data_IF_137196933080
#
_entry.id   IF_137196933080
#
_cell.length_a   1.000
_cell.length_b   1.000
_cell.length_c   1.000
_cell.angle_alpha   90.00
_cell.angle_beta   90.00
_cell.angle_gamma   90.00
#
_symmetry.space_group_name_H-M   'P 1'
#
loop_
_entity.id
_entity.type
_entity.pdbx_description
1 polymer ?
#
# COMPACT_ATOMS: atom_id res chain seq x y z
N UNK A 1 55.08 31.94 -26.84
CA UNK A 1 53.82 31.15 -27.01
C UNK A 1 53.59 29.98 -25.68
N UNK A 2 54.24 29.37 -25.22
CA UNK A 2 54.57 28.64 -23.94
C UNK A 2 53.54 29.46 -22.49
N UNK A 3 53.62 30.23 -22.50
CA UNK A 3 52.62 30.77 -21.33
C UNK A 3 51.68 31.16 -21.41
N UNK A 4 50.77 31.21 -22.94
CA UNK A 4 49.51 31.43 -23.30
C UNK A 4 48.73 29.94 -23.14
N UNK A 5 49.13 29.06 -23.26
CA UNK A 5 49.12 27.49 -23.31
C UNK A 5 48.81 26.99 -21.65
N UNK A 6 49.34 28.02 -21.15
CA UNK A 6 49.36 27.24 -19.44
C UNK A 6 48.37 27.76 -19.09
N UNK A 7 48.36 29.09 -18.89
CA UNK A 7 46.96 30.24 -18.72
C UNK A 7 45.78 29.71 -19.76
N UNK A 8 45.32 28.81 -20.69
CA UNK A 8 44.19 28.00 -21.21
C UNK A 8 43.87 27.09 -20.56
N UNK A 9 45.05 26.09 -20.17
CA UNK A 9 45.00 25.01 -19.33
C UNK A 9 44.28 25.14 -17.93
N UNK A 10 44.79 26.15 -17.33
CA UNK A 10 44.70 26.44 -15.77
C UNK A 10 43.36 27.39 -16.20
N UNK A 11 42.71 27.80 -17.34
CA UNK A 11 41.12 28.64 -16.84
C UNK A 11 39.99 27.17 -17.22
N UNK A 12 40.46 26.62 -18.16
CA UNK A 12 40.11 25.44 -18.35
C UNK A 12 39.35 24.43 -17.23
N UNK A 13 40.66 23.72 -16.19
CA UNK A 13 40.11 23.37 -15.42
C UNK A 13 39.31 23.97 -14.05
N UNK A 14 39.81 25.50 -13.86
CA UNK A 14 39.03 26.11 -13.24
C UNK A 14 37.47 26.32 -13.70
N UNK A 15 36.68 26.34 -15.16
CA UNK A 15 35.55 26.16 -15.71
C UNK A 15 35.20 24.71 -15.40
N UNK A 16 36.19 23.80 -15.39
CA UNK A 16 35.32 22.25 -15.25
C UNK A 16 35.21 22.00 -13.57
N UNK A 17 35.94 22.34 -12.90
CA UNK A 17 35.90 22.56 -11.46
C UNK A 17 34.66 23.42 -11.14
N UNK A 18 34.36 24.63 -11.35
CA UNK A 18 33.02 24.92 -11.09
C UNK A 18 31.92 24.57 -11.73
N UNK A 19 31.84 23.74 -12.91
CA UNK A 19 30.40 23.19 -13.38
C UNK A 19 30.49 21.47 -12.78
N UNK A 20 31.51 21.04 -11.83
CA UNK A 20 31.35 19.72 -11.32
C UNK A 20 30.94 20.02 -9.86
N UNK A 21 31.23 21.21 -9.30
CA UNK A 21 30.57 22.10 -8.16
C UNK A 21 29.11 22.30 -8.05
N UNK A 22 28.68 23.02 -9.23
CA UNK A 22 27.39 23.18 -10.14
C UNK A 22 26.41 22.06 -9.95
N UNK A 23 26.84 21.06 -10.35
CA UNK A 23 26.25 19.64 -10.36
C UNK A 23 25.94 19.04 -9.02
N UNK A 24 27.29 19.00 -8.17
CA UNK A 24 26.87 18.70 -6.79
C UNK A 24 26.30 19.74 -6.01
N UNK A 25 25.73 20.84 -6.19
CA UNK A 25 24.71 21.57 -5.74
C UNK A 25 23.49 21.29 -6.07
N UNK A 26 23.39 20.85 -6.97
CA UNK A 26 22.13 20.72 -7.82
C UNK A 26 21.61 19.75 -7.35
N UNK A 27 22.37 18.45 -7.04
CA UNK A 27 22.14 16.91 -6.84
C UNK A 27 21.81 17.16 -5.40
N UNK A 28 22.42 18.17 -4.30
CA UNK A 28 22.21 18.43 -3.02
C UNK A 28 20.84 18.75 -2.93
N UNK A 29 20.54 19.94 -3.68
CA UNK A 29 19.47 20.59 -3.50
C UNK A 29 18.13 19.64 -4.03
N UNK A 30 18.50 18.96 -5.26
CA UNK A 30 17.31 17.73 -5.64
C UNK A 30 17.07 16.87 -4.58
N UNK A 31 18.30 16.27 -3.95
CA UNK A 31 18.18 15.05 -2.59
C UNK A 31 17.43 15.94 -1.47
N UNK A 32 17.71 17.16 -0.82
CA UNK A 32 17.07 18.06 0.08
C UNK A 32 15.38 18.21 -0.21
N UNK A 33 15.15 18.38 -1.54
CA UNK A 33 13.46 18.46 -1.73
C UNK A 33 12.68 17.33 -1.67
N UNK A 34 13.58 16.77 -2.40
CA UNK A 34 12.83 14.82 -2.07
C UNK A 34 12.53 14.25 -0.55
N UNK A 35 13.80 14.64 0.36
CA UNK A 35 13.98 14.53 1.45
C UNK A 35 12.40 14.89 2.21
N UNK A 36 12.71 16.13 2.14
CA UNK A 36 11.72 17.38 2.90
C UNK A 36 9.87 17.10 2.51
N UNK A 37 9.48 16.55 1.00
CA UNK A 37 8.81 16.12 0.75
C UNK A 37 8.16 14.55 1.24
N UNK A 38 9.13 13.46 1.44
CA UNK A 38 8.83 12.63 1.85
C UNK A 38 8.45 13.07 3.34
N UNK A 39 8.82 13.50 3.97
CA UNK A 39 8.68 14.19 5.64
C UNK A 39 7.26 14.68 5.55
N UNK A 40 6.67 15.92 4.62
CA UNK A 40 6.02 16.30 4.65
C UNK A 40 4.81 15.06 4.44
N UNK A 41 4.89 14.25 3.98
CA UNK A 41 3.69 13.30 3.48
C UNK A 41 3.58 12.33 5.09
N UNK A 42 4.73 12.22 5.23
CA UNK A 42 4.82 11.11 6.77
C UNK A 42 3.86 11.90 7.89
N UNK A 43 4.38 13.84 7.61
CA UNK A 43 3.49 14.53 8.60
C UNK A 43 1.82 14.21 8.52
N UNK A 44 1.64 14.79 7.09
CA UNK A 44 0.09 14.82 6.90
C UNK A 44 -0.26 12.99 6.77
N UNK A 45 0.06 11.75 6.79
CA UNK A 45 -0.38 10.57 6.93
C UNK A 45 -0.35 10.42 8.87
N UNK A 46 0.60 11.19 9.67
CA UNK A 46 0.44 11.13 10.95
C UNK A 46 -0.18 11.76 11.41
N UNK A 47 -0.84 13.33 10.92
CA UNK A 47 -1.65 13.61 11.08
C UNK A 47 -3.18 12.88 10.97
N UNK A 48 -3.31 12.78 9.97
CA UNK A 48 -4.58 12.05 9.96
C UNK A 48 -4.75 10.98 10.80
N UNK A 49 -3.45 10.10 10.90
CA UNK A 49 -3.46 9.10 12.19
C UNK A 49 -3.84 9.21 13.49
N UNK A 50 -3.09 10.65 14.08
CA UNK A 50 -3.20 11.64 15.46
C UNK A 50 -5.17 12.10 15.39
N UNK A 51 -5.13 12.65 14.50
CA UNK A 51 -6.78 13.09 14.30
C UNK A 51 -7.76 12.21 14.48
N UNK A 52 -7.34 10.64 14.41
CA UNK A 52 -7.91 9.37 14.42
C UNK A 52 -8.39 9.25 15.96
N UNK A 53 -6.88 9.31 16.23
CA UNK A 53 -6.71 8.51 17.66
C UNK A 53 -7.63 9.43 18.74
N UNK A 54 -7.51 10.73 18.47
CA UNK A 54 -7.99 11.71 19.22
C UNK A 54 -9.73 11.79 19.58
N UNK A 55 -9.86 11.24 18.48
CA UNK A 55 -11.73 10.84 18.66
C UNK A 55 -11.63 9.92 19.70
N UNK A 56 -10.91 8.50 19.61
CA UNK A 56 -11.17 7.33 20.05
C UNK A 56 -11.44 7.37 21.65
N UNK A 57 -10.33 8.33 22.32
CA UNK A 57 -10.33 8.86 23.69
C UNK A 57 -10.92 9.38 24.39
N UNK A 58 -12.57 9.46 23.74
CA UNK A 58 -14.24 9.92 24.24
C UNK A 58 -15.01 9.34 23.70
N UNK A 59 -14.77 7.74 23.54
CA UNK A 59 -15.87 7.07 23.23
C UNK A 59 -15.92 5.59 24.21
N UNK A 60 -15.06 5.72 25.61
CA UNK A 60 -14.76 4.99 26.43
C UNK A 60 -15.86 4.53 27.32
N UNK A 61 -17.37 4.67 27.15
CA UNK A 61 -18.47 4.18 27.60
C UNK A 61 -19.67 4.03 26.82
N UNK A 62 -19.93 3.06 25.96
CA UNK A 62 -21.18 2.30 25.48
C UNK A 62 -21.18 1.25 25.44
N UNK A 63 -21.73 0.90 26.49
CA UNK A 63 -22.61 -0.63 26.68
C UNK A 63 -23.44 -1.00 25.30
N UNK A 64 -22.47 -1.63 24.61
CA UNK A 64 -22.85 -1.87 23.19
C UNK A 64 -22.41 -3.12 22.14
N UNK A 65 -22.47 -4.36 22.04
CA UNK A 65 -22.17 -5.48 21.76
C UNK A 65 -21.49 -5.25 20.44
N UNK A 66 -21.52 -3.86 20.02
CA UNK A 66 -20.54 -3.48 18.70
C UNK A 66 -19.62 -3.43 18.71
N UNK A 67 -18.69 -3.83 17.87
CA UNK A 67 -17.05 -3.95 17.18
C UNK A 67 -16.38 -2.33 16.99
N UNK A 68 -15.20 -2.56 17.96
CA UNK A 68 -14.86 -1.30 18.46
C UNK A 68 -14.14 -0.59 16.64
N UNK A 69 -14.49 0.49 16.13
CA UNK A 69 -14.14 1.40 15.17
C UNK A 69 -13.01 2.71 15.60
N UNK A 70 -11.65 2.55 15.62
CA UNK A 70 -11.01 3.73 16.16
C UNK A 70 -10.68 4.65 14.94
N UNK A 71 -11.51 4.72 13.82
CA UNK A 71 -11.25 5.62 12.90
C UNK A 71 -12.27 6.42 12.25
N UNK A 72 -12.18 7.68 12.51
CA UNK A 72 -13.19 8.70 12.58
C UNK A 72 -13.50 9.37 10.62
N UNK A 73 -14.13 8.18 9.88
CA UNK A 73 -14.43 8.70 8.81
C UNK A 73 -15.33 9.46 8.08
N UNK A 74 -15.74 10.72 9.32
CA UNK A 74 -16.27 11.78 8.53
C UNK A 74 -15.08 13.08 8.91
N UNK A 75 -14.28 12.97 9.69
CA UNK A 75 -12.83 13.76 9.78
C UNK A 75 -12.50 13.41 8.87
N UNK A 76 -12.21 11.72 7.86
CA UNK A 76 -11.45 11.59 6.67
C UNK A 76 -12.01 11.77 5.18
N UNK A 77 -13.18 12.23 5.32
CA UNK A 77 -14.03 12.39 4.08
C UNK A 77 -13.80 13.99 4.18
N UNK A 78 -13.91 14.62 4.91
CA UNK A 78 -13.51 16.53 4.82
C UNK A 78 -11.87 16.59 4.84
N UNK A 79 -11.30 15.97 4.33
CA UNK A 79 -9.58 15.68 3.97
C UNK A 79 -9.87 15.30 2.55
N UNK A 80 -10.58 14.30 2.40
CA UNK A 80 -10.77 13.45 0.74
C UNK A 80 -12.22 12.59 0.94
N UNK A 81 -12.87 12.82 -0.10
CA UNK A 81 -14.07 11.93 0.10
C UNK A 81 -13.82 11.10 -0.90
N UNK A 82 -12.91 10.82 -1.52
CA UNK A 82 -12.42 9.66 -1.92
C UNK A 82 -11.30 8.40 -1.14
N UNK A 83 -11.31 8.98 0.34
CA UNK A 83 -10.88 7.44 1.17
C UNK A 83 -12.37 7.00 1.82
N UNK A 84 -12.17 5.94 1.55
CA UNK A 84 -13.44 4.97 1.58
C UNK A 84 -13.26 3.62 2.74
N UNK A 85 -11.94 3.40 3.21
CA UNK A 85 -11.70 2.46 3.93
C UNK A 85 -10.37 2.64 4.69
N UNK A 86 -9.89 2.02 5.95
CA UNK A 86 -8.63 2.21 6.63
C UNK A 86 -8.26 0.45 6.14
N UNK A 87 -7.04 0.23 6.54
CA UNK A 87 -6.22 -1.06 6.23
C UNK A 87 -5.72 -1.12 7.39
N UNK A 88 -5.43 -2.03 8.47
CA UNK A 88 -4.25 -2.13 9.48
C UNK A 88 -3.91 -3.15 9.56
N UNK A 89 -2.97 -3.70 9.54
CA UNK A 89 -2.01 -5.30 9.91
C UNK A 89 -1.11 -5.31 11.04
N UNK A 90 -1.23 -6.10 12.32
CA UNK A 90 -0.52 -5.81 12.92
C UNK A 90 0.86 -6.35 12.79
N UNK A 91 1.94 -5.64 13.54
CA UNK A 91 3.04 -5.97 14.06
C UNK A 91 3.56 -5.53 12.66
N UNK A 92 3.16 -4.69 11.21
CA UNK A 92 3.77 -4.09 10.39
C UNK A 92 3.31 -2.65 10.99
N UNK A 93 4.02 -1.98 9.82
CA UNK A 93 3.73 -0.41 9.56
C UNK A 93 2.14 -0.19 8.24
N UNK A 94 1.87 -1.02 8.37
CA UNK A 94 0.61 -0.95 7.29
C UNK A 94 -0.38 -0.24 8.61
N UNK A 95 -0.71 0.83 8.51
CA UNK A 95 -1.64 1.49 9.34
C UNK A 95 -2.53 2.69 8.27
N UNK A 96 -2.94 2.46 6.97
CA UNK A 96 -3.08 3.75 6.25
C UNK A 96 -4.60 3.47 5.92
N UNK A 97 -5.06 4.88 5.59
CA UNK A 97 -6.17 5.23 4.71
C UNK A 97 -6.19 4.75 3.34
N UNK A 98 -7.25 3.91 2.64
CA UNK A 98 -7.68 3.04 1.24
C UNK A 98 -8.24 4.10 0.24
N UNK A 99 -7.67 4.40 -0.73
CA UNK A 99 -8.25 5.60 -1.48
C UNK A 99 -8.91 4.46 -2.92
N UNK A 100 -9.71 5.48 -3.29
CA UNK A 100 -10.11 5.21 -4.80
C UNK A 100 -10.13 6.45 -5.06
N UNK A 101 -9.87 7.07 -6.57
CA UNK A 101 -9.49 8.13 -7.34
C UNK A 101 -11.19 8.09 -8.02
N UNK A 102 -11.67 9.00 -8.21
CA UNK A 102 -12.84 9.57 -9.23
C UNK A 102 -12.72 9.51 -10.38
N UNK A 103 -10.90 9.68 -11.02
CA UNK A 103 -10.98 10.42 -12.25
C UNK A 103 -9.95 8.98 -12.95
N UNK A 104 -9.37 8.37 -12.40
CA UNK A 104 -8.24 7.63 -12.97
C UNK A 104 -7.62 6.76 -11.94
N UNK A 105 -7.85 5.18 -12.37
CA UNK A 105 -7.22 3.79 -11.57
C UNK A 105 -5.55 4.72 -10.93
N UNK A 106 -5.03 4.79 -11.94
CA UNK A 106 -3.50 5.20 -11.26
C UNK A 106 -3.30 6.60 -10.61
N UNK A 107 -3.92 7.48 -10.34
CA UNK A 107 -4.01 8.91 -9.32
C UNK A 107 -3.28 8.34 -8.38
N UNK A 108 -3.44 7.68 -7.23
CA UNK A 108 -3.01 7.73 -6.55
C UNK A 108 -1.88 6.76 -6.17
N UNK A 109 -1.19 6.19 -7.42
CA UNK A 109 0.29 5.47 -7.21
C UNK A 109 1.01 6.38 -6.94
N UNK A 110 1.35 8.08 -7.08
CA UNK A 110 1.95 9.08 -6.99
C UNK A 110 1.62 10.63 -6.16
N UNK A 111 0.19 9.95 -5.95
CA UNK A 111 -0.42 11.16 -4.85
C UNK A 111 -0.65 10.63 -4.05
N UNK A 112 -0.48 11.57 -2.91
CA UNK A 112 -0.83 11.44 -1.27
C UNK A 112 -2.58 11.92 -1.36
N UNK A 113 -3.18 11.71 0.22
CA UNK A 113 -4.17 11.46 0.71
C UNK A 113 -5.12 13.22 0.50
N UNK A 114 -4.01 14.11 0.27
CA UNK A 114 -4.08 15.09 0.00
C UNK A 114 -4.42 15.72 -1.62
N UNK A 115 -4.19 15.03 -2.50
CA UNK A 115 -3.80 15.02 -3.86
C UNK A 115 -3.06 15.66 -4.22
N UNK A 116 -1.68 15.82 -3.51
CA UNK A 116 -0.38 16.21 -3.80
C UNK A 116 0.37 15.23 -4.33
N UNK A 117 1.11 15.17 -5.51
CA UNK A 117 2.42 14.57 -6.14
C UNK A 117 3.54 13.98 -4.77
N UNK A 118 3.45 12.91 -4.40
CA UNK A 118 3.91 12.01 -3.43
C UNK A 118 4.62 10.88 -4.42
N UNK A 119 5.56 10.45 -4.80
CA UNK A 119 6.66 9.04 -5.28
C UNK A 119 6.35 7.87 -4.40
N UNK A 120 5.74 7.94 -3.05
CA UNK A 120 5.38 6.61 -2.48
C UNK A 120 3.71 6.73 -2.64
N UNK A 121 3.02 7.50 -2.89
CA UNK A 121 1.59 7.43 -3.47
C UNK A 121 0.71 7.05 -2.23
N UNK A 122 -0.13 6.26 -2.45
CA UNK A 122 -1.43 6.12 -1.37
C UNK A 122 -1.33 4.40 -1.54
N UNK A 123 -2.01 3.84 -0.17
CA UNK A 123 -3.13 2.82 -0.33
C UNK A 123 -3.89 2.92 -1.11
N UNK A 124 -4.05 2.05 -1.97
CA UNK A 124 -5.35 2.22 -3.16
C UNK A 124 -6.19 0.98 -3.75
N UNK A 125 -7.48 1.45 -4.44
CA UNK A 125 -8.09 0.44 -5.20
C UNK A 125 -8.58 0.98 -6.83
N UNK A 126 -8.60 0.22 -7.59
CA UNK A 126 -8.92 0.75 -9.12
C UNK A 126 -10.21 0.54 -9.14
N UNK A 127 -10.58 0.95 -10.37
CA UNK A 127 -12.34 0.95 -10.39
C UNK A 127 -13.41 -0.24 -10.57
N UNK A 128 -12.42 -1.15 -11.10
CA UNK A 128 -12.46 -2.41 -11.34
C UNK A 128 -13.18 -3.32 -9.77
N UNK A 129 -12.75 -2.60 -8.99
CA UNK A 129 -13.18 -3.24 -7.40
C UNK A 129 -14.45 -1.74 -7.32
N UNK A 130 -15.41 -2.81 -6.30
CA UNK A 130 -16.59 -1.67 -5.42
C UNK A 130 -16.01 -1.45 -4.11
N UNK A 131 -16.43 -0.51 -3.75
CA UNK A 131 -15.51 0.60 -2.52
C UNK A 131 -16.04 -0.38 -1.09
N UNK A 132 -17.08 -1.65 -1.22
CA UNK A 132 -17.53 -2.11 -0.02
C UNK A 132 -17.42 -3.12 0.22
N UNK A 133 -15.63 -3.73 -0.70
CA UNK A 133 -15.59 -4.67 -0.26
C UNK A 133 -16.27 -5.70 -0.47
N UNK A 134 -17.23 -6.04 -1.22
CA UNK A 134 -18.48 -6.98 -2.05
C UNK A 134 -17.91 -7.94 -3.08
N UNK A 135 -16.91 -7.43 -3.71
CA UNK A 135 -16.70 -8.26 -5.13
C UNK A 135 -15.98 -9.83 -4.31
N UNK A 136 -15.81 -10.79 -5.50
CA UNK A 136 -14.94 -12.13 -5.33
C UNK A 136 -13.98 -11.77 -4.90
N UNK A 137 -12.97 -10.62 -5.40
CA UNK A 137 -11.74 -10.35 -5.01
C UNK A 137 -11.58 -8.89 -4.98
N UNK A 138 -11.00 -8.15 -3.92
CA UNK A 138 -10.91 -6.57 -3.94
C UNK A 138 -9.14 -6.56 -3.95
N UNK A 139 -8.23 -5.80 -4.74
CA UNK A 139 -7.35 -5.97 -4.95
C UNK A 139 -6.84 -4.64 -4.29
N UNK A 140 -6.18 -4.17 -3.27
CA UNK A 140 -5.35 -3.20 -3.13
C UNK A 140 -4.25 -2.75 -3.23
N UNK A 141 -3.42 -2.08 -3.77
CA UNK A 141 -1.83 -1.39 -4.42
C UNK A 141 -1.38 -0.76 -3.41
N UNK A 142 -0.39 -0.68 -3.12
CA UNK A 142 0.66 0.65 -2.64
C UNK A 142 2.30 -0.23 -2.58
N UNK A 143 3.20 1.21 -2.94
CA UNK A 143 4.52 0.82 -2.90
C UNK A 143 5.42 0.01 -2.07
N UNK A 144 6.08 -0.74 -2.39
CA UNK A 144 7.10 -1.35 -1.86
C UNK A 144 8.72 -0.08 -1.86
N UNK A 145 8.04 0.59 -0.30
CA UNK A 145 9.17 1.78 -0.05
C UNK A 145 10.35 1.34 0.39
N UNK A 146 11.94 1.97 0.16
CA UNK A 146 13.14 1.38 0.98
C UNK A 146 12.74 1.98 2.24
N UNK A 147 12.34 2.88 2.92
CA UNK A 147 12.13 3.37 4.19
C UNK A 147 10.81 2.49 5.08
N UNK A 148 10.32 1.52 4.65
CA UNK A 148 9.42 0.43 5.03
C UNK A 148 8.00 0.96 5.24
N UNK A 149 7.72 2.44 4.13
CA UNK A 149 6.69 2.82 4.58
C UNK A 149 5.84 1.94 3.17
N UNK A 150 4.59 2.43 3.04
CA UNK A 150 3.29 1.83 2.37
C UNK A 150 3.51 -0.13 2.38
N UNK A 151 3.50 -0.16 1.59
CA UNK A 151 3.23 -1.94 1.47
C UNK A 151 4.59 -2.71 1.42
N UNK A 152 5.46 -2.28 1.82
CA UNK A 152 7.53 -2.65 1.99
C UNK A 152 6.89 -4.16 3.11
N UNK A 153 6.15 -3.69 4.08
CA UNK A 153 6.16 -4.19 5.12
C UNK A 153 5.57 -5.87 4.76
N UNK A 154 4.64 -5.78 3.67
CA UNK A 154 4.36 -7.42 3.24
C UNK A 154 5.09 -8.12 3.05
N UNK A 155 6.08 -7.54 2.52
CA UNK A 155 7.72 -8.51 2.29
C UNK A 155 8.27 -9.31 3.55
N UNK A 156 7.31 -8.70 5.01
CA UNK A 156 7.33 -9.58 6.29
C UNK A 156 7.30 -10.94 6.14
N UNK A 157 5.54 -11.44 5.77
CA UNK A 157 5.62 -12.19 5.25
C UNK A 157 6.29 -13.12 4.43
N UNK A 158 7.13 -13.23 4.05
CA UNK A 158 8.25 -14.27 3.16
C UNK A 158 8.98 -15.40 4.42
N UNK A 159 8.92 -14.49 5.11
CA UNK A 159 9.28 -15.65 6.39
C UNK A 159 7.96 -16.35 7.13
N UNK A 160 8.58 -17.68 7.53
CA UNK A 160 7.32 -18.66 7.45
C UNK A 160 6.68 -18.51 9.01
N UNK A 161 7.87 -18.24 9.83
CA UNK A 161 7.55 -17.91 11.44
C UNK A 161 6.07 -16.62 11.62
N UNK A 162 6.93 -15.65 10.52
CA UNK A 162 6.13 -14.28 10.83
C UNK A 162 4.37 -14.48 10.13
N UNK A 163 4.16 -15.50 9.23
CA UNK A 163 3.34 -15.32 7.78
C UNK A 163 2.69 -16.21 9.39
N UNK A 164 2.63 -17.57 9.79
CA UNK A 164 2.24 -18.59 10.69
C UNK A 164 1.45 -17.40 11.79
N UNK A 165 2.44 -16.09 12.57
CA UNK A 165 2.25 -15.46 13.42
C UNK A 165 0.75 -14.43 13.64
N UNK A 166 1.24 -14.14 12.14
CA UNK A 166 0.31 -12.96 11.82
C UNK A 166 -0.54 -13.06 10.74
N UNK A 167 -1.74 -13.23 11.47
CA UNK A 167 -2.91 -13.99 10.52
C UNK A 167 -3.99 -13.58 10.19
N UNK A 168 -3.93 -12.04 10.59
CA UNK A 168 -5.24 -11.13 10.49
C UNK A 168 -4.88 -9.63 10.01
N UNK A 169 -5.94 -9.09 8.44
CA UNK A 169 -5.62 -8.13 8.08
C UNK A 169 -6.87 -7.39 8.26
N UNK A 170 -7.50 -6.20 8.75
CA UNK A 170 -8.16 -5.43 9.75
C UNK A 170 -8.79 -4.55 8.37
N UNK A 171 -9.64 -4.45 7.88
CA UNK A 171 -9.99 -2.99 7.35
C UNK A 171 -11.29 -2.48 7.44
N UNK A 172 -11.22 -1.19 7.79
CA UNK A 172 -12.43 -0.49 8.85
C UNK A 172 -13.24 0.49 7.61
N UNK A 173 -14.55 0.46 7.74
CA UNK A 173 -15.57 1.38 6.93
C UNK A 173 -16.29 1.58 7.88
N UNK A 174 -16.86 3.11 7.15
CA UNK A 174 -17.73 3.93 8.24
C UNK A 174 -19.18 2.93 8.71
N UNK A 175 -19.36 2.82 10.08
CA UNK A 175 -20.05 1.52 10.76
C UNK A 175 -19.65 0.12 10.48
N UNK A 176 -18.40 -0.22 10.29
CA UNK A 176 -18.00 -1.67 9.73
C UNK A 176 -16.36 -2.12 10.16
N UNK A 177 -16.32 -3.15 10.36
CA UNK A 177 -15.08 -3.67 10.32
C UNK A 177 -15.21 -4.91 9.80
N UNK A 178 -14.18 -5.08 8.93
CA UNK A 178 -14.28 -6.67 8.19
C UNK A 178 -13.22 -7.24 8.87
N UNK A 179 -12.87 -8.25 8.87
CA UNK A 179 -11.41 -9.07 9.24
C UNK A 179 -11.44 -10.38 8.37
N UNK A 180 -10.40 -10.28 7.53
CA UNK A 180 -9.75 -11.07 6.55
C UNK A 180 -8.48 -12.19 7.50
N UNK A 181 -8.66 -13.24 7.40
CA UNK A 181 -7.77 -14.55 7.78
C UNK A 181 -6.88 -14.56 6.39
N UNK A 182 -5.69 -14.47 6.76
CA UNK A 182 -4.23 -14.57 5.48
C UNK A 182 -4.28 -16.18 5.11
N UNK A 183 -4.49 -16.07 4.00
CA UNK A 183 -4.21 -17.43 3.44
C UNK A 183 -3.19 -17.68 1.98
N UNK A 184 -2.55 -16.96 2.15
CA UNK A 184 -1.20 -16.78 0.98
C UNK A 184 -0.51 -15.69 0.84
N UNK A 185 1.05 -16.13 0.69
CA UNK A 185 1.98 -14.71 0.57
C UNK A 185 2.74 -15.27 -0.44
N UNK A 186 2.91 -15.05 -1.53
CA UNK A 186 3.78 -15.37 -2.35
C UNK A 186 4.53 -14.29 -3.70
N UNK A 187 5.03 -14.85 -4.29
CA UNK A 187 5.98 -13.54 -5.24
C UNK A 187 4.80 -14.48 -6.80
N UNK A 188 4.74 -13.24 -7.26
CA UNK A 188 3.72 -13.33 -8.69
C UNK A 188 3.94 -12.12 -9.41
N UNK A 189 3.86 -12.34 -11.05
CA UNK A 189 3.75 -11.92 -12.06
C UNK A 189 3.70 -10.95 -12.54
N UNK A 190 3.86 -9.98 -13.36
CA UNK A 190 3.42 -8.58 -13.30
C UNK A 190 1.67 -8.14 -14.08
N UNK A 191 1.34 -9.54 -14.49
CA UNK A 191 0.21 -9.66 -14.79
C UNK A 191 -0.79 -8.86 -13.74
N UNK A 192 -1.88 -8.15 -14.41
CA UNK A 192 -2.90 -7.03 -13.93
C UNK A 192 -4.03 -8.08 -13.39
N UNK A 193 -4.43 -8.73 -11.78
CA UNK A 193 -5.28 -9.25 -11.58
C UNK A 193 -6.67 -9.28 -11.99
N UNK A 194 -7.31 -8.50 -11.57
CA UNK A 194 -8.67 -7.63 -12.29
C UNK A 194 -8.57 -7.59 -13.41
N UNK A 195 -7.82 -7.37 -14.85
CA UNK A 195 -7.50 -7.65 -15.98
C UNK A 195 -7.43 -9.13 -16.64
N UNK A 196 -6.77 -10.10 -16.10
CA UNK A 196 -6.33 -11.16 -16.11
C UNK A 196 -7.66 -12.59 -16.04
N UNK A 197 -8.13 -12.09 -14.92
CA UNK A 197 -9.11 -13.10 -14.13
C UNK A 197 -10.85 -12.65 -14.96
N UNK A 198 -11.57 -13.08 -15.51
CA UNK A 198 -13.09 -12.65 -15.34
C UNK A 198 -13.94 -13.54 -14.26
N UNK A 199 -13.71 -12.93 -12.74
CA UNK A 199 -14.16 -13.38 -11.82
C UNK A 199 -15.96 -13.36 -11.59
N UNK A 200 -16.54 -13.16 -12.58
CA UNK A 200 -18.02 -13.46 -12.67
C UNK A 200 -18.21 -14.75 -13.17
N UNK A 201 -17.32 -15.64 -13.54
CA UNK A 201 -16.85 -16.84 -14.28
C UNK A 201 -16.69 -17.54 -12.63
N UNK A 202 -17.70 -18.94 -13.07
CA UNK A 202 -16.96 -19.31 -11.32
C UNK A 202 -15.97 -20.38 -12.05
N UNK A 203 -16.00 -20.80 -13.37
CA UNK A 203 -14.81 -21.87 -13.50
C UNK A 203 -13.13 -21.17 -13.18
N UNK A 204 -13.31 -19.56 -13.52
CA UNK A 204 -12.22 -18.87 -13.87
C UNK A 204 -11.88 -18.67 -12.35
N UNK A 205 -13.00 -18.34 -11.59
CA UNK A 205 -12.50 -18.13 -10.13
C UNK A 205 -12.41 -19.10 -9.21
N UNK A 206 -12.53 -20.24 -9.65
CA UNK A 206 -12.17 -21.63 -8.90
C UNK A 206 -10.80 -21.89 -8.91
N UNK A 207 -10.44 -21.62 -10.65
CA UNK A 207 -9.20 -22.04 -10.99
C UNK A 207 -7.99 -21.28 -10.30
N UNK A 208 -8.83 -19.80 -10.20
CA UNK A 208 -7.82 -18.75 -9.23
C UNK A 208 -7.59 -18.68 -7.79
N UNK A 209 -8.79 -19.51 -7.18
CA UNK A 209 -8.82 -19.95 -5.41
C UNK A 209 -7.84 -21.19 -5.71
N UNK A 210 -7.83 -22.14 -7.10
CA UNK A 210 -6.54 -23.33 -6.27
C UNK A 210 -5.34 -22.80 -6.60
N UNK A 211 -4.90 -21.70 -7.63
CA UNK A 211 -3.70 -20.95 -7.80
C UNK A 211 -3.31 -19.98 -6.03
N UNK A 212 -4.36 -19.78 -5.73
CA UNK A 212 -4.14 -18.82 -4.70
C UNK A 212 -3.78 -19.84 -3.55
N UNK A 213 -4.57 -21.03 -3.29
CA UNK A 213 -3.94 -22.09 -2.49
C UNK A 213 -2.91 -22.98 -2.93
N UNK A 214 -2.10 -22.85 -4.08
CA UNK A 214 -1.34 -23.47 -4.68
C UNK A 214 -0.25 -22.65 -5.04
N UNK A 215 0.40 -21.50 -5.21
CA UNK A 215 1.13 -20.47 -5.82
C UNK A 215 1.99 -21.29 -6.51
N UNK A 216 2.35 -20.91 -7.85
CA UNK A 216 3.22 -21.32 -8.92
C UNK A 216 4.92 -21.02 -8.33
N UNK A 217 5.25 -20.19 -7.10
CA UNK A 217 6.29 -19.51 -6.83
C UNK A 217 7.20 -20.70 -5.78
N UNK A 218 8.64 -20.13 -5.70
CA UNK A 218 9.79 -20.67 -4.72
C UNK A 218 9.31 -19.74 -3.11
N UNK A 219 9.16 -18.45 -3.48
CA UNK A 219 9.07 -17.93 -2.46
C UNK A 219 7.51 -18.22 -2.19
N UNK A 220 6.58 -18.37 -1.36
CA UNK A 220 5.65 -18.72 -0.88
C UNK A 220 5.33 -19.42 0.54
N UNK A 221 4.06 -18.74 1.21
CA UNK A 221 3.57 -19.31 2.47
C UNK A 221 2.31 -19.63 2.17
N UNK A 222 1.67 -20.77 2.73
CA UNK A 222 -0.04 -20.95 2.77
C UNK A 222 -0.58 -21.37 3.94
N UNK A 223 -1.90 -20.66 4.39
CA UNK A 223 -2.32 -21.71 5.08
C UNK A 223 -3.08 -22.56 4.73
N UNK A 224 -3.08 -23.89 4.84
CA UNK A 224 -3.53 -25.26 4.93
C UNK A 224 -4.81 -25.19 5.70
N UNK A 225 -4.84 -24.75 6.48
CA UNK A 225 -6.26 -24.88 7.36
C UNK A 225 -7.45 -24.30 7.28
N UNK A 226 -7.20 -23.13 5.99
CA UNK A 226 -8.57 -22.68 5.41
C UNK A 226 -8.86 -23.39 4.43
N UNK A 227 -10.50 -23.07 3.98
CA UNK A 227 -10.92 -23.88 2.71
C UNK A 227 -11.24 -22.59 2.20
N UNK A 228 -11.16 -22.33 0.72
CA UNK A 228 -11.65 -21.32 -0.05
C UNK A 228 -12.92 -22.55 -0.72
N UNK A 229 -14.01 -21.21 -1.40
CA UNK A 229 -14.73 -21.66 -2.40
C UNK A 229 -15.38 -20.76 -3.32
N UNK A 230 -16.23 -21.07 -3.49
CA UNK A 230 -17.12 -20.14 -5.05
C UNK A 230 -17.63 -18.82 -4.06
N UNK A 231 -17.83 -19.01 -2.80
CA UNK A 231 -18.50 -17.73 -2.11
C UNK A 231 -17.58 -17.12 -1.16
N UNK A 232 -16.31 -17.72 -1.23
CA UNK A 232 -15.21 -16.73 -0.53
C UNK A 232 -14.81 -15.37 -1.23
N UNK A 233 -14.47 -14.42 -0.29
CA UNK A 233 -14.53 -13.26 -0.63
C UNK A 233 -12.62 -12.93 -0.07
N UNK A 234 -12.35 -12.68 -1.10
CA UNK A 234 -10.69 -12.81 -0.82
C UNK A 234 -10.56 -11.10 -0.92
N UNK A 235 -9.17 -10.26 -0.23
CA UNK A 235 -8.49 -9.38 -0.27
C UNK A 235 -7.07 -9.80 -0.48
N UNK A 236 -6.79 -8.97 -1.34
CA UNK A 236 -5.28 -9.15 -2.36
C UNK A 236 -4.85 -8.09 -2.43
N UNK A 237 -3.40 -7.90 -1.20
CA UNK A 237 -2.38 -7.27 -1.45
C UNK A 237 -1.40 -7.02 -2.68
N UNK A 238 -1.19 -6.49 -3.09
CA UNK A 238 -0.67 -6.20 -4.32
C UNK A 238 0.53 -4.96 -4.15
N UNK A 239 2.75 -5.64 -4.21
CA UNK A 239 3.44 -4.73 -3.88
C UNK A 239 4.45 -5.02 -4.84
N UNK A 240 5.86 -4.17 -5.16
CA UNK A 240 6.54 -4.50 -5.86
C UNK A 240 7.37 -5.77 -5.49
N UNK A 241 8.23 -6.74 -5.66
CA UNK A 241 9.27 -7.67 -5.61
C UNK A 241 10.44 -6.57 -4.95
N UNK A 242 11.09 -6.68 -4.30
CA UNK A 242 12.37 -6.92 -3.63
C UNK A 242 13.76 -6.28 -4.73
N UNK A 243 14.02 -5.45 -5.61
CA UNK A 243 14.63 -5.06 -6.22
C UNK A 243 14.57 -5.43 -7.94
N UNK A 244 13.03 -5.82 -8.17
CA UNK A 244 12.59 -5.97 -8.99
C UNK A 244 10.92 -5.97 -9.21
N UNK A 245 11.07 -4.68 -10.49
CA UNK A 245 9.78 -4.03 -10.52
C UNK A 245 8.96 -4.83 -11.51
N UNK A 246 9.28 -5.91 -12.16
CA UNK A 246 8.83 -6.85 -12.95
C UNK A 246 7.74 -7.77 -12.63
N UNK A 247 7.95 -8.22 -11.08
CA UNK A 247 6.77 -9.19 -10.27
C UNK A 247 6.61 -8.07 -9.27
N UNK A 248 5.36 -8.83 -8.54
CA UNK A 248 5.07 -8.41 -7.53
C UNK A 248 5.06 -9.76 -6.16
N UNK A 249 4.63 -9.40 -5.01
CA UNK A 249 4.60 -9.75 -3.81
C UNK A 249 3.18 -9.56 -3.57
N UNK A 250 2.23 -10.41 -3.48
CA UNK A 250 0.83 -10.94 -2.94
C UNK A 250 1.09 -11.15 -1.37
N UNK A 251 -0.62 -10.52 -0.72
CA UNK A 251 -0.44 -11.24 0.90
C UNK A 251 -2.11 -11.43 0.47
N UNK A 252 -2.50 -12.44 0.41
CA UNK A 252 -3.89 -12.69 0.22
C UNK A 252 -4.86 -13.26 1.45
N UNK A 253 -5.78 -12.56 1.81
CA UNK A 253 -6.67 -13.01 2.90
C UNK A 253 -8.38 -13.24 2.53
N UNK A 254 -9.12 -14.38 3.03
CA UNK A 254 -10.02 -14.07 2.76
C UNK A 254 -11.23 -13.51 4.06
N UNK A 255 -12.55 -12.73 3.32
CA UNK A 255 -13.16 -12.71 4.95
C UNK A 255 -13.77 -13.47 5.31
N UNK A 256 -13.58 -13.71 6.94
CA UNK A 256 -14.07 -14.18 7.88
C UNK A 256 -14.96 -13.51 8.73
N UNK A 257 -15.17 -12.61 8.70
CA UNK A 257 -15.68 -11.56 9.85
C UNK A 257 -16.33 -10.19 9.23
N UNK A 258 -17.54 -9.84 9.07
CA UNK A 258 -18.01 -8.39 9.04
C UNK A 258 -19.07 -8.16 9.77
N UNK A 259 -18.71 -7.35 10.54
CA UNK A 259 -19.10 -6.82 11.37
C UNK A 259 -19.68 -5.14 11.76
N UNK A 260 -20.66 -4.76 12.03
CA UNK A 260 -21.40 -3.29 12.43
C UNK A 260 -20.36 -2.90 13.47
N UNK A 261 -19.94 -1.58 13.50
CA UNK A 261 -19.33 -0.94 14.20
C UNK A 261 -20.07 -0.01 15.08
N UNK A 262 -19.58 0.92 16.05
CA UNK A 262 -20.50 2.49 16.38
C UNK A 262 -19.28 3.71 15.87
#
# INVERSE_FOLDING_TARGET
>A
MENNDNKQKKTFHYVLLVTFLIIILIGLVCVLFVFRNNLKAQNDYNSVKSSVEATTAQIENSDTDLAENPIDFDALANTNDEIYAWITIPNTNIDYPVLQSKTSDLFYIDHDVNKNYLFAGSIYSEFSNLRNFSDRDTVLYGHNMLDGSMFADLHKFEDEDFFNENKYIYIYQKNRKLTYEIVSAYNYDSRHIMNSFNFADDNVFQEYINDVMNPHSDVRNVNSDVELNLDSKLLTLSTCLNGNNDGRFLVQGVLIKDEPTY
#
